data_IF_458789734316
#
_entry.id   IF_458789734316
#
_cell.length_a   1.000
_cell.length_b   1.000
_cell.length_c   1.000
_cell.angle_alpha   90.00
_cell.angle_beta   90.00
_cell.angle_gamma   90.00
#
_symmetry.space_group_name_H-M   'P 1'
#
loop_
_entity.id
_entity.type
_entity.pdbx_description
1 polymer ?
#
# COMPACT_ATOMS: atom_id res chain seq x y z
N UNK A 1 -19.89 49.44 10.69
CA UNK A 1 -19.07 48.76 9.45
C UNK A 1 -17.79 48.01 9.48
N UNK A 2 -18.43 46.70 9.82
CA UNK A 2 -17.12 45.47 9.75
C UNK A 2 -17.06 44.61 8.71
N UNK A 3 -15.64 45.38 7.71
CA UNK A 3 -14.82 45.24 6.85
C UNK A 3 -14.62 43.42 7.49
N UNK A 4 -15.10 42.31 6.99
CA UNK A 4 -14.59 41.36 7.05
C UNK A 4 -13.84 41.20 5.94
N UNK A 5 -12.55 41.11 6.53
CA UNK A 5 -11.52 41.12 5.33
C UNK A 5 -11.93 39.74 4.20
N UNK A 6 -11.58 39.62 3.32
CA UNK A 6 -11.71 38.68 2.36
C UNK A 6 -10.62 38.09 3.02
N UNK A 7 -10.77 36.93 3.80
CA UNK A 7 -9.32 35.61 3.54
C UNK A 7 -9.37 35.41 2.22
N UNK A 8 -8.01 36.06 1.41
CA UNK A 8 -7.70 35.79 0.22
C UNK A 8 -7.97 33.85 0.55
N UNK A 9 -8.66 33.25 -1.05
CA UNK A 9 -8.80 31.59 -0.73
C UNK A 9 -7.53 31.33 -0.93
N UNK A 10 -7.61 30.10 -0.12
CA UNK A 10 -5.84 29.63 -0.03
C UNK A 10 -5.95 28.72 -1.24
N UNK A 11 -5.13 29.18 -2.05
CA UNK A 11 -5.12 28.47 -3.39
C UNK A 11 -4.16 26.81 -2.99
N UNK A 12 -5.41 25.78 -2.58
CA UNK A 12 -4.51 24.65 -2.25
C UNK A 12 -3.94 23.80 -3.54
N UNK A 13 -2.58 24.08 -3.69
CA UNK A 13 -2.11 23.05 -4.70
C UNK A 13 -2.27 21.52 -4.90
N UNK A 14 -2.89 20.84 -5.68
CA UNK A 14 -3.47 19.55 -5.42
C UNK A 14 -2.62 18.54 -5.02
N UNK A 15 -1.40 18.42 -5.80
CA UNK A 15 -0.47 18.02 -5.69
C UNK A 15 0.38 17.81 -3.94
N UNK A 16 0.56 18.87 -3.60
CA UNK A 16 0.48 19.13 -2.04
C UNK A 16 -0.65 18.34 -1.76
N UNK A 17 -1.35 18.22 -1.77
CA UNK A 17 -2.69 18.05 -1.03
C UNK A 17 -2.38 16.85 -1.10
N UNK A 18 -2.63 16.22 -2.86
CA UNK A 18 -2.66 14.25 -2.50
C UNK A 18 -1.25 14.01 -1.76
N UNK A 19 -0.30 14.68 -1.89
CA UNK A 19 0.53 14.15 -1.20
C UNK A 19 0.77 14.10 0.62
N UNK A 20 -0.27 14.83 1.07
CA UNK A 20 -0.72 15.29 2.28
C UNK A 20 -1.82 14.12 2.57
N UNK A 21 -2.74 13.82 1.93
CA UNK A 21 -3.42 12.95 2.07
C UNK A 21 -3.18 11.40 1.80
N UNK A 22 -1.55 11.18 1.31
CA UNK A 22 -0.97 9.82 1.93
C UNK A 22 -0.65 9.36 3.03
N UNK A 23 -0.49 10.28 3.80
CA UNK A 23 0.07 10.26 5.45
C UNK A 23 -0.55 9.53 6.04
N UNK A 24 -2.17 9.43 5.16
CA UNK A 24 -3.29 8.28 6.38
C UNK A 24 -3.18 6.87 5.31
N UNK A 25 -2.67 6.35 5.95
CA UNK A 25 -2.47 4.61 5.48
C UNK A 25 -4.05 3.99 5.54
N UNK A 26 -4.14 3.20 4.13
CA UNK A 26 -5.75 2.61 4.19
C UNK A 26 -5.64 1.14 3.31
N UNK A 27 -6.32 0.11 3.53
CA UNK A 27 -6.32 -0.82 2.99
C UNK A 27 -6.74 -0.50 1.14
N UNK A 28 -6.53 -1.32 0.76
CA UNK A 28 -6.48 -1.45 -0.64
C UNK A 28 -7.80 -2.17 -1.10
N UNK A 29 -8.73 -1.78 -2.11
CA UNK A 29 -10.16 -2.45 -2.31
C UNK A 29 -10.52 -2.35 -3.74
N UNK A 30 -11.04 -3.21 -4.63
CA UNK A 30 -11.55 -3.10 -5.92
C UNK A 30 -13.00 -3.20 -5.87
N UNK A 31 -13.98 -2.28 -6.16
CA UNK A 31 -14.87 -1.94 -6.39
C UNK A 31 -15.39 -2.41 -7.68
N UNK A 32 -16.65 -3.39 -7.38
CA UNK A 32 -17.08 -4.28 -8.78
C UNK A 32 -18.62 -4.07 -9.01
N UNK A 33 -19.15 -4.17 -10.14
CA UNK A 33 -20.24 -4.05 -10.07
C UNK A 33 -20.64 -4.57 -11.76
N UNK A 34 -21.87 -4.83 -12.00
CA UNK A 34 -22.41 -5.48 -13.54
C UNK A 34 -23.53 -4.80 -13.64
N UNK A 35 -23.69 -4.05 -14.89
CA UNK A 35 -24.94 -3.86 -15.47
C UNK A 35 -26.29 -4.56 -15.57
N UNK A 36 -27.54 -4.38 -15.94
CA UNK A 36 -28.39 -5.41 -16.63
C UNK A 36 -27.85 -5.63 -17.90
N UNK A 37 -27.06 -4.89 -18.74
CA UNK A 37 -26.60 -5.40 -20.03
C UNK A 37 -25.87 -6.44 -19.96
N UNK A 38 -24.70 -6.39 -18.82
CA UNK A 38 -24.09 -8.05 -18.42
C UNK A 38 -22.72 -7.42 -18.53
N UNK A 39 -22.47 -5.81 -18.76
CA UNK A 39 -21.16 -4.87 -18.44
C UNK A 39 -20.37 -4.98 -16.74
N UNK A 40 -19.48 -5.76 -16.66
CA UNK A 40 -18.25 -6.00 -15.84
C UNK A 40 -17.42 -4.57 -15.23
N UNK A 41 -17.66 -4.01 -14.38
CA UNK A 41 -16.78 -2.72 -14.59
C UNK A 41 -15.93 -3.14 -12.80
N UNK A 42 -14.55 -2.55 -12.67
CA UNK A 42 -13.88 -2.78 -11.60
C UNK A 42 -12.70 -1.75 -11.46
N UNK A 43 -12.70 -1.22 -10.07
CA UNK A 43 -12.43 0.16 -10.11
C UNK A 43 -11.35 -0.17 -8.53
N UNK A 44 -10.05 -0.23 -8.86
CA UNK A 44 -9.17 -0.21 -7.86
C UNK A 44 -9.36 1.25 -6.57
N UNK A 45 -9.83 1.49 -5.54
CA UNK A 45 -9.88 2.63 -5.05
C UNK A 45 -9.57 2.23 -3.31
N UNK A 46 -9.22 2.93 -3.05
CA UNK A 46 -8.62 3.60 -1.45
C UNK A 46 -9.30 4.70 -0.55
N UNK A 47 -10.38 4.89 -0.99
CA UNK A 47 -11.45 6.10 -0.29
C UNK A 47 -12.45 5.25 0.09
N UNK A 48 -12.33 4.22 0.28
CA UNK A 48 -13.47 3.36 1.03
C UNK A 48 -13.41 3.50 2.63
N UNK A 49 -14.52 3.72 3.23
CA UNK A 49 -14.61 3.67 4.87
C UNK A 49 -16.03 3.29 5.64
N UNK A 50 -16.01 2.65 6.51
CA UNK A 50 -17.37 2.53 7.07
C UNK A 50 -18.01 3.52 7.99
N UNK A 51 -19.42 3.15 7.35
CA UNK A 51 -20.24 4.67 7.41
C UNK A 51 -21.12 4.35 8.94
N UNK A 52 -21.68 3.73 8.99
CA UNK A 52 -22.81 2.93 9.98
C UNK A 52 -23.05 1.63 10.50
N UNK A 53 -22.99 1.29 11.55
CA UNK A 53 -23.31 -0.34 11.87
C UNK A 53 -24.65 -0.80 11.62
N UNK A 54 -25.49 0.79 12.05
CA UNK A 54 -27.19 -0.12 12.18
C UNK A 54 -28.31 1.07 11.56
N UNK A 55 -28.22 1.20 9.86
CA UNK A 55 -28.49 0.25 9.24
C UNK A 55 -26.93 0.00 8.99
N UNK A 56 -25.97 -0.59 8.00
CA UNK A 56 -24.77 -1.58 7.71
C UNK A 56 -24.70 -0.76 6.80
N UNK A 57 -23.78 0.53 6.69
CA UNK A 57 -23.30 1.55 5.65
C UNK A 57 -21.96 1.43 5.32
N UNK A 58 -21.64 1.33 4.38
CA UNK A 58 -20.23 1.78 4.05
C UNK A 58 -20.24 3.09 2.28
N UNK A 59 -19.03 3.74 2.49
CA UNK A 59 -19.22 4.75 1.33
C UNK A 59 -17.86 4.41 0.85
N UNK A 60 -17.32 4.97 -0.46
CA UNK A 60 -16.62 5.56 -1.44
C UNK A 60 -16.62 6.20 -2.41
N UNK A 61 -15.10 6.42 -2.83
CA UNK A 61 -15.59 7.33 -4.08
C UNK A 61 -14.87 7.27 -4.98
N UNK A 62 -15.41 7.64 -6.47
CA UNK A 62 -15.06 7.81 -8.30
C UNK A 62 -15.41 8.46 -8.66
N UNK A 63 -14.06 8.62 -9.34
CA UNK A 63 -14.21 9.98 -9.76
C UNK A 63 -14.99 10.57 -11.20
N UNK A 64 -15.47 11.69 -11.19
CA UNK A 64 -16.78 11.73 -12.41
C UNK A 64 -16.52 11.28 -13.46
N UNK A 65 -15.39 11.63 -13.84
CA UNK A 65 -14.71 11.00 -15.21
C UNK A 65 -15.00 9.87 -15.62
N UNK A 66 -14.28 8.65 -14.72
CA UNK A 66 -14.21 7.40 -14.65
C UNK A 66 -15.15 6.84 -15.77
N UNK A 67 -14.71 5.79 -16.53
CA UNK A 67 -15.59 5.41 -17.61
C UNK A 67 -16.57 4.22 -16.82
N UNK A 68 -16.44 3.84 -15.63
CA UNK A 68 -16.99 2.77 -15.09
C UNK A 68 -17.79 3.40 -14.37
N UNK A 69 -18.38 4.92 -13.84
CA UNK A 69 -19.11 5.70 -13.11
C UNK A 69 -20.82 5.14 -13.76
N UNK A 70 -21.14 5.16 -15.26
CA UNK A 70 -21.95 5.04 -15.29
C UNK A 70 -22.73 3.36 -15.46
N UNK A 71 -21.92 2.28 -14.92
CA UNK A 71 -22.05 0.79 -14.48
C UNK A 71 -22.43 0.83 -13.39
N UNK A 72 -21.73 1.71 -12.55
CA UNK A 72 -22.21 1.70 -10.62
C UNK A 72 -23.62 2.49 -10.69
N UNK A 73 -23.75 3.56 -11.47
CA UNK A 73 -25.17 4.10 -11.23
C UNK A 73 -26.20 2.99 -11.67
N UNK A 74 -25.91 2.63 -12.95
CA UNK A 74 -27.13 2.00 -13.15
C UNK A 74 -27.25 0.98 -12.32
N UNK A 75 -26.32 0.01 -11.89
CA UNK A 75 -26.30 -1.30 -11.00
C UNK A 75 -27.15 -0.96 -10.11
N UNK A 76 -27.77 -1.96 -9.72
CA UNK A 76 -28.60 -2.39 -8.56
C UNK A 76 -27.55 -2.33 -6.60
N UNK A 77 -26.18 -2.67 -7.66
CA UNK A 77 -25.42 -3.69 -6.22
C UNK A 77 -24.48 -3.37 -7.06
N UNK A 78 -23.32 -3.62 -5.71
CA UNK A 78 -21.82 -3.23 -6.31
C UNK A 78 -21.10 -4.18 -5.18
N UNK A 79 -20.02 -4.16 -5.19
CA UNK A 79 -19.14 -5.44 -4.46
C UNK A 79 -17.90 -4.88 -3.39
N UNK A 80 -17.88 -4.82 -2.75
CA UNK A 80 -16.61 -4.40 -2.13
C UNK A 80 -15.29 -5.48 -1.61
N UNK A 81 -14.59 -5.79 -2.71
CA UNK A 81 -13.32 -6.81 -2.46
C UNK A 81 -12.33 -6.06 -1.87
N UNK A 82 -11.66 -6.00 -0.73
CA UNK A 82 -10.82 -5.83 0.32
C UNK A 82 -9.64 -6.98 -0.11
N UNK A 83 -8.44 -6.25 -0.56
CA UNK A 83 -7.17 -7.21 -1.23
C UNK A 83 -6.46 -7.97 -0.21
N UNK A 84 -5.92 -8.77 -0.25
CA UNK A 84 -5.02 -9.16 0.71
C UNK A 84 -3.45 -8.87 -0.10
N UNK A 85 -2.49 -9.00 0.92
CA UNK A 85 -1.23 -8.40 0.57
C UNK A 85 -0.65 -9.45 -0.66
N UNK A 86 -0.61 -10.13 -0.98
CA UNK A 86 -0.60 -10.81 -2.08
C UNK A 86 -1.22 -10.57 -2.95
N UNK A 87 -2.07 -9.53 -3.53
CA UNK A 87 -2.61 -9.25 -4.53
C UNK A 87 -2.76 -8.06 -5.21
N UNK A 88 -1.38 -7.29 -5.28
CA UNK A 88 -1.08 -6.15 -5.98
C UNK A 88 -0.80 -6.25 -7.43
N UNK A 89 -0.61 -7.14 -7.93
CA UNK A 89 -0.77 -7.77 -8.88
C UNK A 89 -2.50 -7.29 -9.75
N UNK A 90 -3.38 -7.57 -8.73
CA UNK A 90 -4.25 -7.59 -9.11
C UNK A 90 -4.74 -6.36 -8.83
N UNK A 91 -4.38 -5.40 -7.90
CA UNK A 91 -4.45 -3.83 -7.89
C UNK A 91 -4.09 -3.05 -8.65
N UNK A 92 -3.03 -3.54 -9.13
CA UNK A 92 -2.74 -2.96 -10.49
C UNK A 92 -3.34 -3.24 -11.84
N UNK A 93 -4.04 -4.66 -11.60
CA UNK A 93 -4.71 -4.75 -13.03
C UNK A 93 -5.96 -3.33 -13.17
N UNK A 94 -6.62 -3.64 -11.71
CA UNK A 94 -7.65 -2.70 -12.08
C UNK A 94 -8.07 -1.52 -11.34
N UNK A 95 -6.80 -0.72 -11.63
CA UNK A 95 -6.04 0.14 -11.66
C UNK A 95 -5.96 1.30 -13.00
N UNK A 96 -5.63 0.16 -14.03
CA UNK A 96 -5.39 0.77 -15.65
C UNK A 96 -6.91 0.96 -16.26
N UNK A 97 -7.01 1.63 -17.38
CA UNK A 97 -7.61 1.57 -18.18
C UNK A 97 -7.75 1.16 -19.23
N UNK A 98 -8.81 0.81 -20.42
CA UNK A 98 -8.42 0.23 -21.49
C UNK A 98 -7.85 -1.28 -21.53
N UNK A 99 -8.18 -2.02 -20.65
CA UNK A 99 -7.47 -3.51 -20.56
C UNK A 99 -8.84 -3.78 -20.35
N UNK A 100 -9.03 -5.25 -20.79
CA UNK A 100 -10.14 -6.05 -20.20
C UNK A 100 -9.70 -6.85 -19.19
N UNK A 101 -9.84 -6.64 -17.65
CA UNK A 101 -9.73 -6.58 -16.20
C UNK A 101 -10.33 -7.87 -16.01
N UNK A 102 -11.34 -8.36 -16.46
CA UNK A 102 -11.57 -9.88 -16.07
C UNK A 102 -11.15 -10.80 -16.82
N UNK A 103 -10.55 -10.86 -17.92
CA UNK A 103 -9.82 -11.79 -18.99
C UNK A 103 -8.69 -12.73 -17.68
N UNK A 104 -8.80 -13.77 -17.79
CA UNK A 104 -7.99 -14.50 -16.69
C UNK A 104 -7.91 -13.97 -15.27
N UNK A 105 -8.93 -12.83 -14.64
CA UNK A 105 -9.51 -12.75 -13.28
C UNK A 105 -10.44 -13.80 -13.12
N UNK A 106 -10.40 -14.55 -12.06
CA UNK A 106 -11.35 -15.61 -11.48
C UNK A 106 -12.19 -14.75 -10.54
N UNK A 107 -13.89 -15.04 -10.23
CA UNK A 107 -14.66 -13.99 -9.39
C UNK A 107 -15.52 -15.21 -9.47
N UNK A 108 -16.71 -15.01 -8.47
CA UNK A 108 -18.06 -15.58 -8.21
C UNK A 108 -18.98 -14.36 -8.26
N UNK A 109 -20.32 -15.24 -8.69
CA UNK A 109 -21.28 -13.93 -8.88
C UNK A 109 -21.94 -13.43 -7.37
N UNK A 110 -21.97 -12.69 -6.71
CA UNK A 110 -22.53 -11.77 -6.01
C UNK A 110 -24.04 -11.66 -5.97
N UNK A 111 -24.35 -10.59 -5.20
CA UNK A 111 -25.66 -9.66 -4.99
C UNK A 111 -26.16 -9.00 -6.00
N UNK A 112 -26.92 -8.72 -6.80
CA UNK A 112 -27.10 -8.37 -8.15
C UNK A 112 -25.86 -8.68 -9.01
N UNK A 113 -25.60 -9.43 -8.84
CA UNK A 113 -24.07 -10.40 -10.27
C UNK A 113 -23.03 -9.37 -10.04
N UNK A 114 -22.86 -8.88 -8.81
CA UNK A 114 -21.64 -7.78 -8.57
C UNK A 114 -20.57 -8.81 -8.38
N UNK A 115 -19.35 -9.02 -9.18
CA UNK A 115 -17.99 -9.55 -8.96
C UNK A 115 -17.57 -9.90 -8.01
N UNK A 116 -17.27 -11.01 -7.09
CA UNK A 116 -16.72 -11.51 -5.85
C UNK A 116 -15.68 -11.86 -6.03
N UNK A 117 -13.98 -10.74 -6.05
CA UNK A 117 -12.82 -11.83 -6.16
C UNK A 117 -12.40 -12.46 -5.20
N UNK A 118 -11.69 -13.44 -5.51
CA UNK A 118 -11.38 -14.84 -4.56
C UNK A 118 -9.82 -14.15 -3.79
N UNK A 119 -9.33 -14.77 -3.12
CA UNK A 119 -8.67 -14.50 -2.05
C UNK A 119 -8.57 -13.34 -1.42
N UNK A 120 -9.24 -12.61 -1.42
CA UNK A 120 -9.56 -11.10 -0.79
C UNK A 120 -9.28 -11.58 0.82
N UNK A 121 -8.99 -10.45 1.38
CA UNK A 121 -9.08 -10.19 3.25
C UNK A 121 -10.52 -9.83 3.18
N UNK A 122 -11.57 -9.52 2.92
CA UNK A 122 -12.59 -9.08 3.27
C UNK A 122 -13.48 -9.02 1.86
N UNK A 123 -14.97 -8.95 1.67
CA UNK A 123 -15.80 -8.76 0.89
C UNK A 123 -17.05 -8.03 1.31
N UNK A 124 -17.95 -7.40 1.14
CA UNK A 124 -18.85 -7.16 1.18
C UNK A 124 -19.78 -6.57 -0.05
N UNK A 125 -21.20 -7.44 -0.13
CA UNK A 125 -21.80 -7.13 -1.20
C UNK A 125 -22.89 -5.99 -0.71
N UNK A 126 -23.23 -4.93 -1.63
CA UNK A 126 -23.89 -3.57 -1.40
C UNK A 126 -25.03 -3.09 -2.20
N UNK A 127 -26.09 -3.47 -2.00
CA UNK A 127 -27.26 -2.32 -2.56
C UNK A 127 -26.54 -1.22 -2.11
N UNK A 128 -26.95 -0.32 -3.82
CA UNK A 128 -26.43 1.11 -3.81
C UNK A 128 -27.45 2.02 -3.15
N UNK A 129 -27.19 2.34 -1.77
CA UNK A 129 -28.05 3.13 -1.06
C UNK A 129 -28.02 4.91 -1.96
N UNK A 130 -26.85 5.57 -2.00
CA UNK A 130 -27.14 6.42 -2.52
C UNK A 130 -25.69 7.06 -3.10
N UNK A 131 -26.14 8.06 -3.98
CA UNK A 131 -24.70 8.77 -5.10
C UNK A 131 -24.92 10.21 -4.29
N UNK A 132 -23.75 11.15 -3.83
CA UNK A 132 -23.90 12.09 -3.22
C UNK A 132 -22.96 12.80 -4.36
N UNK A 133 -22.87 14.17 -4.48
CA UNK A 133 -21.71 15.02 -4.69
C UNK A 133 -20.86 15.41 -3.76
N UNK A 134 -19.52 15.35 -4.40
CA UNK A 134 -18.54 15.23 -3.79
C UNK A 134 -16.93 15.64 -4.17
N UNK A 135 -17.43 17.08 -5.00
CA UNK A 135 -16.09 17.51 -5.72
C UNK A 135 -16.09 17.29 -7.56
N UNK A 136 -14.88 16.64 -7.72
CA UNK A 136 -14.74 16.36 -8.73
C UNK A 136 -15.08 14.96 -8.65
N UNK A 137 -15.48 14.36 -7.23
CA UNK A 137 -15.80 12.38 -7.29
C UNK A 137 -17.31 12.77 -6.87
N UNK A 138 -18.30 11.90 -7.13
CA UNK A 138 -19.06 10.97 -7.12
C UNK A 138 -19.29 10.06 -5.47
N UNK A 139 -19.83 10.63 -4.56
CA UNK A 139 -19.48 9.74 -3.10
C UNK A 139 -20.97 8.25 -3.15
N UNK A 140 -20.63 6.79 -3.48
CA UNK A 140 -21.18 5.93 -3.30
C UNK A 140 -21.09 6.05 -2.05
N UNK A 141 -22.56 5.90 -1.31
CA UNK A 141 -22.81 4.89 -0.36
C UNK A 141 -23.88 3.54 -0.39
N UNK A 142 -23.02 2.90 0.63
CA UNK A 142 -23.51 1.43 -0.06
C UNK A 142 -24.25 0.86 1.28
N UNK A 143 -25.91 -0.31 1.02
CA UNK A 143 -26.18 -0.75 2.28
C UNK A 143 -25.27 -1.62 2.58
N UNK A 144 -24.57 -2.57 3.18
CA UNK A 144 -24.15 -3.72 3.38
C UNK A 144 -25.51 -4.91 3.77
N UNK A 145 -25.50 -5.96 2.50
CA UNK A 145 -26.49 -6.80 2.72
C UNK A 145 -25.94 -7.99 2.81
N UNK A 146 -24.72 -8.44 2.42
CA UNK A 146 -23.84 -9.53 2.94
C UNK A 146 -22.45 -9.36 2.85
N UNK A 147 -21.58 -10.43 3.50
CA UNK A 147 -20.44 -10.42 3.55
C UNK A 147 -19.54 -11.33 3.97
N UNK A 148 -18.44 -11.82 3.73
CA UNK A 148 -17.40 -12.82 3.82
C UNK A 148 -16.10 -12.06 4.41
N UNK A 149 -15.50 -12.46 5.91
CA UNK A 149 -14.42 -12.26 6.49
C UNK A 149 -13.80 -13.58 6.31
N UNK A 150 -12.49 -13.34 5.72
CA UNK A 150 -11.34 -14.17 5.64
C UNK A 150 -10.24 -14.34 6.38
N UNK A 151 -9.83 -13.14 7.34
CA UNK A 151 -9.15 -12.99 8.17
C UNK A 151 -7.69 -13.00 7.30
N UNK A 152 -7.09 -12.44 6.23
CA UNK A 152 -5.91 -12.60 5.63
C UNK A 152 -5.54 -11.18 5.51
N UNK A 153 -4.42 -11.08 6.00
CA UNK A 153 -3.25 -10.08 6.10
C UNK A 153 -3.87 -9.30 5.00
N UNK A 154 -4.26 -7.72 4.84
CA UNK A 154 -4.59 -6.79 3.90
C UNK A 154 -3.18 -6.40 3.41
N UNK A 155 -3.94 -6.08 2.24
CA UNK A 155 -2.32 -5.34 1.31
C UNK A 155 -2.70 -3.13 1.90
N UNK A 156 -2.07 -2.95 2.18
CA UNK A 156 -1.89 -1.46 2.34
C UNK A 156 -1.51 -0.62 1.48
N UNK A 157 -1.77 0.43 1.73
CA UNK A 157 -1.46 1.61 0.64
C UNK A 157 -1.15 2.91 1.81
N UNK A 158 0.11 3.68 1.16
CA UNK A 158 1.04 5.03 2.30
C UNK A 158 2.01 5.29 1.56
N UNK A 159 1.45 6.75 1.57
CA UNK A 159 2.82 7.54 0.97
C UNK A 159 3.61 7.23 -0.36
N UNK A 160 2.16 6.49 -1.62
CA UNK A 160 2.21 6.45 -2.84
C UNK A 160 2.96 4.97 -3.30
N UNK A 161 3.06 4.11 -2.04
CA UNK A 161 3.50 3.02 -2.27
C UNK A 161 2.40 1.80 -1.12
N UNK A 162 2.80 0.60 -1.75
CA UNK A 162 2.43 -0.47 -1.78
C UNK A 162 2.87 -1.40 0.01
N UNK A 163 2.44 -1.26 0.73
CA UNK A 163 2.87 -1.98 2.41
C UNK A 163 2.37 -3.27 2.94
N UNK A 164 3.13 -3.26 3.88
CA UNK A 164 2.49 -4.49 5.25
C UNK A 164 1.82 -4.02 6.21
N UNK A 165 0.76 -4.73 6.63
CA UNK A 165 1.00 -4.81 8.43
C UNK A 165 1.60 -5.43 8.82
N UNK A 166 2.74 -4.33 9.88
CA UNK A 166 3.38 -5.36 10.79
C UNK A 166 2.52 -5.34 12.09
N UNK A 167 2.45 -7.03 12.93
CA UNK A 167 2.00 -7.09 14.00
C UNK A 167 2.28 -5.82 14.85
N UNK A 168 1.54 -5.55 15.86
CA UNK A 168 2.54 -4.75 16.78
C UNK A 168 3.54 -5.29 17.76
N UNK A 169 4.31 -4.30 18.08
CA UNK A 169 5.51 -5.11 18.73
C UNK A 169 5.82 -5.23 20.17
N UNK A 170 5.26 -4.06 20.63
CA UNK A 170 4.88 -3.91 22.08
C UNK A 170 3.81 -4.71 22.85
N UNK A 171 3.90 -5.88 22.63
CA UNK A 171 3.46 -6.98 23.25
C UNK A 171 4.81 -7.07 24.58
N UNK A 172 3.98 -6.31 25.61
CA UNK A 172 4.93 -6.23 26.87
C UNK A 172 5.12 -7.93 27.42
N UNK A 173 5.47 -8.41 27.00
CA UNK A 173 5.60 -9.83 27.79
C UNK A 173 6.25 -9.26 28.94
N UNK A 174 5.20 -9.29 30.28
CA UNK A 174 5.38 -8.97 31.63
C UNK A 174 6.28 -10.26 32.15
N UNK A 175 7.73 -9.55 32.62
CA UNK A 175 8.23 -10.40 33.67
C UNK A 175 7.79 -10.49 34.66
N UNK A 176 6.42 -11.81 34.96
CA UNK A 176 6.06 -11.95 35.90
C UNK A 176 5.60 -13.18 36.29
N UNK A 177 6.05 -13.85 37.07
CA UNK A 177 5.97 -14.48 38.78
C UNK A 177 5.55 -16.01 37.68
N UNK A 178 6.05 -17.48 38.62
CA UNK A 178 5.40 -19.07 38.20
C UNK A 178 4.14 -18.93 37.76
N UNK A 179 4.08 -19.53 36.81
CA UNK A 179 2.32 -20.03 36.07
C UNK A 179 2.79 -21.40 35.67
N UNK A 180 1.30 -21.92 36.54
CA UNK A 180 1.43 -23.45 36.49
C UNK A 180 0.86 -23.94 35.29
N UNK A 181 1.58 -25.19 34.87
CA UNK A 181 1.47 -26.56 33.69
C UNK A 181 1.40 -26.05 32.14
N UNK A 182 0.61 -25.15 31.89
CA UNK A 182 1.14 -25.03 30.28
C UNK A 182 2.45 -23.48 30.00
N UNK A 183 1.97 -23.06 30.90
CA UNK A 183 2.97 -21.70 30.93
C UNK A 183 4.78 -21.84 31.16
N UNK A 184 4.88 -23.46 31.74
CA UNK A 184 6.34 -23.87 31.86
C UNK A 184 6.69 -24.72 30.29
N UNK A 185 5.78 -25.28 29.60
CA UNK A 185 6.56 -25.41 28.27
C UNK A 185 6.72 -24.31 27.30
N UNK A 186 6.38 -23.22 27.24
CA UNK A 186 6.44 -22.13 26.38
C UNK A 186 6.81 -20.95 27.03
N UNK A 187 7.61 -21.21 28.18
CA UNK A 187 8.50 -19.74 29.38
C UNK A 187 9.23 -19.42 28.06
N UNK A 188 9.10 -18.14 27.91
CA UNK A 188 10.35 -17.66 26.92
C UNK A 188 10.51 -18.31 25.27
N UNK A 189 9.42 -18.42 25.50
CA UNK A 189 9.25 -19.43 23.70
C UNK A 189 9.08 -18.07 22.97
N UNK A 190 8.27 -17.10 22.96
CA UNK A 190 8.03 -15.54 22.85
C UNK A 190 9.49 -15.18 22.88
N UNK A 191 10.45 -15.15 23.64
CA UNK A 191 11.32 -14.14 23.56
C UNK A 191 12.69 -14.64 22.24
N UNK A 192 12.57 -15.98 22.73
CA UNK A 192 13.36 -16.87 21.16
C UNK A 192 12.89 -17.09 20.12
N UNK A 193 11.46 -16.38 19.75
CA UNK A 193 11.20 -16.70 18.56
C UNK A 193 11.17 -16.34 18.12
N UNK A 194 12.08 -16.71 16.30
CA UNK A 194 12.40 -16.08 15.33
C UNK A 194 11.57 -15.07 14.47
N UNK A 195 10.15 -15.54 14.67
CA UNK A 195 9.08 -14.51 14.00
C UNK A 195 8.94 -13.20 14.86
N UNK A 196 8.82 -13.37 15.86
CA UNK A 196 9.21 -11.94 16.89
C UNK A 196 10.09 -11.53 16.95
N UNK A 197 11.08 -11.95 16.88
CA UNK A 197 12.85 -10.91 17.13
C UNK A 197 13.12 -10.89 15.13
N UNK A 198 12.29 -11.55 14.04
CA UNK A 198 12.28 -10.75 13.62
C UNK A 198 11.82 -9.28 13.21
N UNK A 199 10.66 -9.73 13.46
CA UNK A 199 9.61 -8.44 13.41
C UNK A 199 10.14 -7.09 14.04
N UNK A 200 10.22 -7.13 15.55
CA UNK A 200 11.19 -6.75 16.47
C UNK A 200 12.35 -5.62 15.97
N UNK A 201 13.64 -6.44 15.35
CA UNK A 201 14.25 -6.42 14.39
C UNK A 201 14.54 -5.46 13.42
N UNK A 202 13.22 -5.36 12.49
CA UNK A 202 12.87 -4.43 11.38
C UNK A 202 12.06 -3.84 12.15
N UNK A 203 11.40 -3.47 13.33
CA UNK A 203 11.18 -2.23 13.81
C UNK A 203 11.83 -0.98 14.12
N UNK A 204 12.96 -2.45 14.80
CA UNK A 204 14.16 -1.19 15.44
C UNK A 204 14.93 -0.51 14.30
N UNK A 205 14.87 -1.14 13.23
CA UNK A 205 15.70 -0.73 12.08
C UNK A 205 14.92 0.55 11.55
N UNK A 206 13.65 0.57 11.08
CA UNK A 206 12.76 0.87 10.60
C UNK A 206 13.17 2.60 11.41
N UNK A 207 12.68 2.64 12.78
CA UNK A 207 12.52 3.80 13.86
C UNK A 207 13.70 4.72 13.66
N UNK A 208 15.09 3.94 13.21
CA UNK A 208 16.03 4.32 12.73
C UNK A 208 16.32 5.26 11.09
N UNK A 209 16.11 4.05 10.75
CA UNK A 209 16.08 4.38 9.25
C UNK A 209 15.10 5.22 8.70
N UNK A 210 13.74 5.35 8.83
CA UNK A 210 12.92 6.39 8.34
C UNK A 210 13.42 7.74 8.85
N UNK A 211 13.66 8.25 10.46
CA UNK A 211 13.82 9.39 10.49
C UNK A 211 14.97 10.35 9.50
N UNK A 212 16.04 9.65 9.40
CA UNK A 212 17.14 9.75 8.51
C UNK A 212 17.19 9.54 7.50
N UNK A 213 16.00 9.18 6.50
CA UNK A 213 15.38 8.99 5.19
C UNK A 213 14.93 10.42 4.89
N UNK A 214 14.04 10.78 6.28
CA UNK A 214 13.29 12.00 5.85
C UNK A 214 13.63 13.39 6.51
N UNK A 215 14.51 13.12 7.10
CA UNK A 215 15.96 14.65 6.68
C UNK A 215 16.27 14.80 5.10
N UNK A 216 16.71 13.48 4.49
CA UNK A 216 17.02 13.82 3.31
C UNK A 216 15.83 14.51 2.42
N UNK A 217 14.87 14.55 2.92
CA UNK A 217 14.02 15.09 2.07
C UNK A 217 12.74 13.95 1.40
N UNK A 218 13.54 13.26 0.69
CA UNK A 218 12.44 11.97 0.29
C UNK A 218 12.01 11.01 1.12
N UNK A 219 10.77 11.44 0.59
CA UNK A 219 9.58 10.32 0.59
C UNK A 219 9.76 8.86 0.49
N UNK A 220 8.81 7.55 0.76
CA UNK A 220 9.07 6.47 0.23
C UNK A 220 8.94 5.98 -0.92
N UNK A 221 8.13 6.60 -1.55
CA UNK A 221 8.10 6.38 -2.93
C UNK A 221 9.53 6.85 -3.63
N UNK A 222 9.93 7.73 -3.79
CA UNK A 222 11.21 8.65 -4.17
C UNK A 222 12.47 8.06 -3.83
N UNK A 223 12.56 7.28 -2.41
CA UNK A 223 13.72 6.66 -1.87
C UNK A 223 13.91 5.35 -2.46
N UNK A 224 12.67 5.11 -2.35
CA UNK A 224 12.68 2.97 -3.12
C UNK A 224 12.90 3.31 -4.81
N UNK A 225 12.37 4.02 -5.51
CA UNK A 225 12.87 4.41 -7.02
C UNK A 225 14.54 4.43 -6.82
N UNK A 226 15.20 5.51 -6.05
CA UNK A 226 16.50 5.67 -6.07
C UNK A 226 17.20 4.32 -5.46
N UNK A 227 16.73 3.44 -5.01
CA UNK A 227 17.11 2.30 -4.21
C UNK A 227 16.99 1.16 -5.17
N UNK A 228 16.52 1.31 -6.07
CA UNK A 228 15.78 0.26 -7.02
C UNK A 228 16.90 0.32 -7.86
N UNK A 229 16.39 1.74 -8.75
CA UNK A 229 17.35 2.32 -9.37
C UNK A 229 18.96 2.18 -9.40
N UNK A 230 19.56 2.33 -8.18
CA UNK A 230 20.89 2.01 -7.79
C UNK A 230 21.57 0.90 -7.65
N UNK A 231 20.75 -0.19 -7.30
CA UNK A 231 21.12 -1.55 -7.26
C UNK A 231 20.82 -1.98 -8.77
N UNK A 232 20.58 -1.86 -9.71
CA UNK A 232 20.62 -1.96 -10.97
C UNK A 232 20.05 -3.40 -11.31
N UNK A 233 18.75 -3.34 -10.28
CA UNK A 233 17.95 -4.85 -10.49
C UNK A 233 16.75 -4.24 -11.16
N UNK A 234 16.24 -2.83 -11.65
CA UNK A 234 15.08 -2.80 -12.82
C UNK A 234 15.45 -1.81 -13.56
N UNK A 235 15.42 -1.25 -14.45
CA UNK A 235 15.46 -0.57 -15.74
C UNK A 235 14.70 0.06 -16.38
N UNK A 236 13.85 -1.02 -16.82
CA UNK A 236 12.56 -0.83 -17.89
C UNK A 236 11.54 -0.45 -16.99
N UNK A 237 10.72 0.86 -17.40
CA UNK A 237 9.79 1.48 -17.19
C UNK A 237 8.13 0.84 -16.37
N UNK A 238 8.47 -0.30 -17.37
CA UNK A 238 7.34 -1.49 -17.31
C UNK A 238 7.15 -2.53 -15.85
N UNK A 239 8.41 -2.55 -15.91
CA UNK A 239 8.78 -3.67 -15.05
C UNK A 239 8.73 -2.95 -13.33
N UNK A 240 9.07 -1.52 -13.12
CA UNK A 240 9.21 -0.93 -11.95
C UNK A 240 7.67 -1.14 -11.42
N UNK A 241 6.52 -1.12 -11.26
CA UNK A 241 5.70 -1.09 -10.15
C UNK A 241 5.78 -2.65 -9.38
N UNK A 242 6.33 -3.42 -10.34
CA UNK A 242 6.45 -4.57 -9.47
C UNK A 242 8.05 -4.16 -8.25
N UNK A 243 8.97 -3.54 -9.11
CA UNK A 243 10.16 -3.73 -8.12
C UNK A 243 9.97 -2.89 -7.42
N UNK A 244 9.57 -1.59 -7.11
CA UNK A 244 9.42 -0.78 -6.16
C UNK A 244 8.21 -1.34 -5.53
N UNK A 245 7.12 -2.03 -5.49
CA UNK A 245 5.76 -2.21 -5.14
C UNK A 245 4.97 -1.36 -5.36
N UNK A 246 4.56 -0.49 -6.13
CA UNK A 246 4.23 0.80 -6.59
C UNK A 246 3.24 0.82 -7.44
N UNK A 247 1.92 1.53 -7.26
CA UNK A 247 0.93 1.49 -8.87
C UNK A 247 2.20 2.49 -9.57
N UNK A 248 1.62 2.19 -11.14
CA UNK A 248 2.33 2.88 -12.09
C UNK A 248 2.22 4.59 -12.15
N UNK A 249 1.18 5.07 -11.74
CA UNK A 249 1.07 6.63 -11.74
C UNK A 249 1.68 7.11 -10.66
N UNK A 250 2.01 6.57 -9.44
CA UNK A 250 3.09 6.95 -8.29
C UNK A 250 4.55 6.87 -8.77
N UNK A 251 4.93 6.13 -9.51
CA UNK A 251 6.08 5.51 -10.42
C UNK A 251 6.14 6.89 -11.02
N UNK A 252 5.37 7.41 -11.84
CA UNK A 252 5.69 8.35 -12.63
C UNK A 252 5.84 10.01 -12.23
N UNK A 253 4.77 9.76 -11.44
CA UNK A 253 5.02 10.91 -10.24
C UNK A 253 6.31 11.20 -9.87
N UNK A 254 7.04 9.72 -8.92
CA UNK A 254 8.02 9.94 -8.44
C UNK A 254 9.12 10.24 -9.49
N UNK A 255 8.95 9.35 -10.27
CA UNK A 255 10.00 9.86 -11.74
C UNK A 255 10.04 11.53 -11.97
N UNK A 256 8.66 11.92 -11.51
CA UNK A 256 8.77 13.47 -11.98
C UNK A 256 9.65 14.64 -11.32
N UNK A 257 9.06 14.18 -10.15
CA UNK A 257 9.89 15.14 -8.90
C UNK A 257 11.32 14.72 -9.25
N UNK A 258 11.98 13.29 -9.06
CA UNK A 258 13.47 13.10 -9.15
C UNK A 258 13.95 13.72 -10.37
N UNK A 259 13.40 14.26 -11.26
CA UNK A 259 13.62 14.07 -13.33
C UNK A 259 13.92 15.91 -12.57
N UNK A 260 13.04 16.59 -11.96
CA UNK A 260 13.33 18.03 -11.36
C UNK A 260 14.00 18.62 -10.76
N UNK A 261 14.28 17.21 -10.11
CA UNK A 261 15.58 17.30 -9.18
C UNK A 261 17.57 17.16 -9.23
N UNK A 262 17.12 16.86 -11.08
CA UNK A 262 18.30 16.33 -11.71
C UNK A 262 18.38 15.18 -10.94
N UNK A 263 17.94 14.34 -10.73
CA UNK A 263 18.34 13.04 -9.87
C UNK A 263 18.23 11.76 -11.01
N UNK A 264 17.22 11.92 -12.23
CA UNK A 264 17.12 10.96 -13.15
C UNK A 264 16.89 11.72 -14.79
N UNK A 265 17.11 10.94 -15.22
CA UNK A 265 16.48 11.18 -16.73
C UNK A 265 16.14 9.57 -17.34
N UNK A 266 15.04 10.25 -18.43
CA UNK A 266 14.38 9.01 -19.06
C UNK A 266 14.76 8.54 -20.28
N UNK A 267 15.38 7.78 -21.16
CA UNK A 267 15.39 7.70 -22.58
C UNK A 267 15.01 6.51 -22.75
N UNK A 268 14.50 5.91 -24.31
CA UNK A 268 13.87 4.70 -24.54
C UNK A 268 13.13 3.67 -23.33
N UNK A 269 11.98 4.82 -22.68
CA UNK A 269 11.70 3.98 -21.82
C UNK A 269 11.71 3.43 -20.73
N UNK A 270 13.33 3.85 -20.00
CA UNK A 270 14.12 3.36 -19.20
C UNK A 270 14.68 4.50 -18.64
N UNK A 271 14.76 4.33 -17.26
CA UNK A 271 14.95 5.08 -16.25
C UNK A 271 16.20 4.86 -15.53
N UNK A 272 17.25 6.20 -16.02
CA UNK A 272 18.50 6.08 -15.48
C UNK A 272 18.77 7.26 -14.40
N UNK A 273 19.51 6.55 -13.41
CA UNK A 273 20.05 7.50 -12.79
C UNK A 273 21.35 8.60 -12.83
N UNK A 274 21.33 9.89 -12.91
CA UNK A 274 22.05 10.84 -13.34
C UNK A 274 23.50 10.55 -12.51
N UNK A 275 24.46 11.44 -11.82
CA UNK A 275 25.63 11.16 -11.43
C UNK A 275 25.50 11.87 -10.50
N UNK A 276 24.57 13.08 -10.35
CA UNK A 276 23.64 13.16 -8.55
C UNK A 276 22.75 12.22 -8.10
N UNK A 277 22.16 11.85 -8.32
CA UNK A 277 21.12 10.26 -8.57
C UNK A 277 22.21 9.63 -7.89
N UNK A 278 22.99 8.45 -8.27
CA UNK A 278 23.48 7.74 -7.94
C UNK A 278 24.15 8.17 -6.92
N UNK A 279 25.19 9.47 -6.62
CA UNK A 279 25.59 9.50 -5.10
C UNK A 279 24.50 10.52 -4.38
N UNK A 280 23.30 10.09 -4.32
CA UNK A 280 22.35 10.39 -3.27
C UNK A 280 21.42 8.75 -2.98
N UNK A 281 21.27 7.82 -4.31
CA UNK A 281 21.44 6.53 -3.96
C UNK A 281 22.30 5.75 -2.87
N UNK A 282 23.48 6.16 -3.40
CA UNK A 282 24.41 6.09 -2.48
C UNK A 282 24.01 6.24 -0.85
N UNK A 283 24.16 7.79 -0.90
CA UNK A 283 23.92 8.28 0.55
C UNK A 283 22.84 7.79 0.79
N UNK A 284 21.24 7.28 0.65
CA UNK A 284 20.40 6.48 0.96
C UNK A 284 20.87 5.00 1.44
N UNK A 285 21.78 4.25 0.54
CA UNK A 285 22.44 2.97 1.05
C UNK A 285 23.12 3.01 2.48
N UNK A 286 23.91 3.88 2.15
CA UNK A 286 25.20 4.67 3.51
C UNK A 286 23.92 5.02 4.92
N UNK A 287 22.93 5.06 4.68
CA UNK A 287 21.81 5.56 5.64
C UNK A 287 21.25 4.45 6.09
N UNK A 288 20.64 3.53 5.21
CA UNK A 288 19.88 1.86 5.07
C UNK A 288 20.86 1.29 5.89
N UNK A 289 22.78 1.08 5.99
CA UNK A 289 23.39 0.56 5.91
C UNK A 289 24.04 0.91 7.58
N UNK A 290 23.99 2.17 8.03
CA UNK A 290 24.48 2.70 8.93
C UNK A 290 24.03 1.60 10.11
N UNK A 291 22.89 1.72 10.51
CA UNK A 291 22.58 0.66 11.58
C UNK A 291 22.97 -0.78 11.71
N UNK A 292 22.72 -1.38 10.84
CA UNK A 292 23.54 -3.16 10.18
C UNK A 292 24.98 -2.43 11.07
N UNK A 293 25.78 -1.92 10.05
CA UNK A 293 27.18 -1.83 10.51
C UNK A 293 27.33 -1.52 11.57
N UNK A 294 26.85 -0.59 12.55
CA UNK A 294 26.59 -0.10 13.81
C UNK A 294 26.45 -1.53 14.41
N UNK A 295 25.72 -2.40 14.50
CA UNK A 295 25.10 -3.47 15.03
C UNK A 295 26.50 -4.57 14.89
N UNK A 296 27.34 -4.82 13.96
CA UNK A 296 27.71 -6.11 13.25
C UNK A 296 29.29 -5.63 13.58
N UNK A 297 29.82 -3.86 14.13
CA UNK A 297 30.78 -4.17 14.49
C UNK A 297 31.27 -4.97 16.04
N UNK A 298 30.15 -5.42 16.51
CA UNK A 298 30.72 -6.14 17.79
C UNK A 298 30.85 -7.69 17.15
N UNK A 299 30.85 -8.40 16.08
CA UNK A 299 30.54 -9.20 15.62
C UNK A 299 32.18 -9.66 14.44
N UNK A 300 32.67 -10.69 14.85
CA UNK A 300 33.38 -11.32 13.56
C UNK A 300 32.90 -11.09 12.05
N UNK A 301 33.35 -11.30 11.25
CA UNK A 301 33.11 -11.00 9.66
C UNK A 301 32.17 -12.49 9.45
N UNK A 302 32.65 -13.75 10.42
CA UNK A 302 32.52 -14.99 9.68
C UNK A 302 30.89 -15.33 10.69
N UNK A 303 30.43 -14.71 11.86
CA UNK A 303 29.79 -14.42 12.26
C UNK A 303 28.18 -13.92 11.53
N UNK A 304 28.54 -12.15 10.97
CA UNK A 304 27.68 -12.15 10.03
C UNK A 304 27.29 -12.66 8.86
N UNK A 305 28.06 -13.05 8.24
CA UNK A 305 27.98 -13.97 6.55
C UNK A 305 27.06 -15.00 7.33
N UNK A 306 27.40 -16.20 9.01
CA UNK A 306 26.46 -17.24 8.66
C UNK A 306 25.26 -16.47 9.17
N UNK A 307 25.47 -15.21 10.00
CA UNK A 307 23.71 -14.91 9.83
C UNK A 307 22.49 -14.18 8.37
N UNK A 308 23.57 -13.97 8.08
CA UNK A 308 22.96 -13.29 6.50
C UNK A 308 22.82 -14.64 5.61
N UNK A 309 23.35 -15.53 5.81
CA UNK A 309 23.03 -17.01 4.79
C UNK A 309 21.67 -17.69 5.82
N UNK A 310 21.94 -17.37 6.95
CA UNK A 310 20.39 -18.15 7.95
C UNK A 310 19.35 -17.17 7.28
N UNK A 311 19.33 -15.77 7.31
CA UNK A 311 18.23 -15.17 6.63
C UNK A 311 17.51 -15.09 5.57
N UNK A 312 18.76 -15.09 4.73
CA UNK A 312 18.20 -15.85 3.24
C UNK A 312 17.94 -16.82 3.30
N UNK A 313 18.10 -17.92 3.55
CA UNK A 313 17.31 -19.38 4.04
C UNK A 313 15.98 -19.40 4.43
N UNK A 314 15.67 -18.46 5.54
CA UNK A 314 14.34 -17.92 6.18
C UNK A 314 13.55 -17.47 5.27
N UNK A 315 14.31 -16.50 4.27
CA UNK A 315 13.06 -15.59 3.31
C UNK A 315 12.63 -16.04 2.10
N UNK A 316 13.86 -17.10 1.95
CA UNK A 316 13.06 -18.07 0.62
C UNK A 316 14.59 -17.49 -0.27
N UNK A 317 15.47 -16.67 -0.01
CA UNK A 317 16.20 -16.23 -1.60
C UNK A 317 17.31 -17.24 -1.85
N UNK A 318 17.37 -17.63 -2.31
CA UNK A 318 18.50 -18.36 -2.87
C UNK A 318 19.51 -17.43 -3.72
#
# INVERSE_FOLDING_TARGET
>A
MNVLKNMDEVQIDPMKFRRALGNFATGVTIMTAQNEQGEKVGVTANSFNSVSLDPPLILWSIDKKSSSFPVFEQATHFAVNVLSGSQIELSNKFSRRNLDKYEGTNHLEGAGLAPLLENCSAVFECERHQIIEGGDHWIIIGKVVNFHDEGRSPLLYHQGAYSAVTPHPLLQLKDSQEVEDVGQMHHGHLHSNVCYLMSRAFKFYQTDYIPKQLVTGFRTSEARMLLVLGSGTASNKSELPRDIAMPMHEVEQAASILKNDGLLTENDGFYYLTEKGKKTAHYLFDIADSHQNEVFKKYPDSEKDIFIKILKDISGIV
#
